data_IF_913439728769
#
_entry.id   IF_913439728769
#
_cell.length_a   1.000
_cell.length_b   1.000
_cell.length_c   1.000
_cell.angle_alpha   90.00
_cell.angle_beta   90.00
_cell.angle_gamma   90.00
#
_symmetry.space_group_name_H-M   'P 1'
#
loop_
_entity.id
_entity.type
_entity.pdbx_description
1 polymer ?
#
# COMPACT_ATOMS: atom_id res chain seq x y z
N UNK A 1 58.22 -13.24 -8.58
CA UNK A 1 57.68 -11.98 -8.56
C UNK A 1 56.29 -11.79 -9.31
N UNK A 2 55.58 -12.65 -9.21
CA UNK A 2 54.26 -12.38 -10.32
C UNK A 2 52.93 -13.05 -9.32
N UNK A 3 52.57 -12.81 -7.94
CA UNK A 3 51.07 -13.41 -7.64
C UNK A 3 50.73 -12.56 -6.48
N UNK A 4 50.71 -11.14 -6.71
CA UNK A 4 49.80 -10.31 -5.61
C UNK A 4 48.63 -9.39 -6.26
N UNK A 5 49.07 -9.37 -7.39
CA UNK A 5 48.28 -8.24 -7.97
C UNK A 5 46.75 -8.34 -7.91
N UNK A 6 46.33 -9.65 -8.46
CA UNK A 6 45.12 -10.45 -9.51
C UNK A 6 44.18 -10.23 -8.01
N UNK A 7 44.36 -10.41 -6.89
CA UNK A 7 43.28 -10.44 -6.03
C UNK A 7 42.84 -9.38 -5.35
N UNK A 8 43.50 -7.66 -5.47
CA UNK A 8 42.44 -6.30 -4.98
C UNK A 8 41.72 -6.02 -5.83
N UNK A 9 41.89 -6.55 -7.42
CA UNK A 9 41.00 -6.27 -8.03
C UNK A 9 39.50 -6.84 -8.03
N UNK A 10 39.48 -8.25 -7.86
CA UNK A 10 38.90 -9.14 -7.24
C UNK A 10 37.10 -8.51 -6.66
N UNK A 11 37.78 -8.07 -5.83
CA UNK A 11 37.45 -7.03 -4.20
C UNK A 11 36.86 -6.01 -4.48
N UNK A 12 37.54 -5.00 -5.49
CA UNK A 12 37.00 -3.98 -6.11
C UNK A 12 35.87 -4.27 -6.36
N UNK A 13 35.90 -5.11 -7.84
CA UNK A 13 34.63 -5.30 -8.24
C UNK A 13 33.51 -6.05 -7.80
N UNK A 14 34.07 -6.55 -7.10
CA UNK A 14 32.94 -7.34 -5.99
C UNK A 14 32.31 -6.55 -5.10
N UNK A 15 32.76 -4.76 -4.71
CA UNK A 15 31.96 -3.92 -3.68
C UNK A 15 31.69 -2.91 -4.44
N UNK A 16 31.58 -3.13 -6.03
CA UNK A 16 30.98 -2.20 -6.97
C UNK A 16 29.70 -2.65 -7.36
N UNK A 17 29.11 -3.69 -7.40
CA UNK A 17 28.14 -4.77 -7.92
C UNK A 17 26.88 -4.91 -7.09
N UNK A 18 27.38 -4.45 -5.48
CA UNK A 18 26.37 -4.43 -4.39
C UNK A 18 25.63 -3.25 -3.87
N UNK A 19 26.32 -1.88 -4.61
CA UNK A 19 25.70 -0.85 -4.37
C UNK A 19 24.56 -0.65 -5.65
N UNK A 20 24.42 -0.93 -6.41
CA UNK A 20 23.59 -0.49 -7.84
C UNK A 20 22.06 -1.31 -7.30
N UNK A 21 21.86 -2.14 -6.47
CA UNK A 21 20.79 -3.48 -6.56
C UNK A 21 19.99 -3.10 -5.45
N UNK A 22 20.06 -1.99 -4.56
CA UNK A 22 18.68 -1.16 -3.50
C UNK A 22 18.28 -0.04 -4.28
N UNK A 23 17.93 0.45 -5.29
CA UNK A 23 17.64 1.60 -5.87
C UNK A 23 15.56 0.73 -6.75
N UNK A 24 15.39 -0.71 -6.90
CA UNK A 24 14.61 -0.82 -7.80
C UNK A 24 13.55 -1.45 -7.08
N UNK A 25 13.01 -1.67 -5.76
CA UNK A 25 12.56 -2.48 -5.07
C UNK A 25 11.57 -0.93 -4.20
N UNK A 26 11.51 -0.44 -4.57
CA UNK A 26 10.27 0.69 -3.90
C UNK A 26 9.43 1.02 -4.27
N UNK A 27 9.17 0.53 -5.92
CA UNK A 27 8.09 0.86 -6.03
C UNK A 27 7.15 0.08 -6.32
N UNK A 28 6.92 -0.83 -5.28
CA UNK A 28 5.59 -1.89 -5.25
C UNK A 28 4.69 -1.96 -4.63
N UNK A 29 4.74 -0.80 -3.70
CA UNK A 29 4.19 -0.75 -1.90
C UNK A 29 2.90 0.18 -1.87
N UNK A 30 3.17 1.14 -2.97
CA UNK A 30 2.19 2.34 -2.97
C UNK A 30 0.43 1.97 -4.00
N UNK A 31 -0.29 0.72 -4.33
CA UNK A 31 -1.31 0.76 -4.73
C UNK A 31 -2.24 -0.44 -3.86
N UNK A 32 -2.39 -0.13 -2.35
CA UNK A 32 -3.11 -0.80 -1.97
C UNK A 32 -4.94 -0.23 -2.56
N UNK A 33 -5.52 -1.32 -3.04
CA UNK A 33 -6.59 -0.54 -3.69
C UNK A 33 -7.43 -0.12 -1.78
N UNK A 34 -7.72 1.41 -1.77
CA UNK A 34 -8.68 2.02 -0.57
C UNK A 34 -10.16 1.37 -0.88
N UNK A 35 -10.31 -0.03 0.17
CA UNK A 35 -11.89 -0.38 -0.24
C UNK A 35 -12.79 0.67 0.37
N UNK A 36 -13.35 1.43 -0.78
CA UNK A 36 -14.36 2.47 -0.81
C UNK A 36 -15.26 2.16 0.41
N UNK A 37 -15.18 2.49 1.75
CA UNK A 37 -16.16 2.54 2.59
C UNK A 37 -17.37 3.53 1.74
N UNK A 38 -18.34 2.46 2.34
CA UNK A 38 -19.74 2.41 1.63
C UNK A 38 -20.50 2.77 2.91
N UNK A 39 -20.67 4.33 2.82
CA UNK A 39 -21.52 4.88 3.85
C UNK A 39 -22.81 5.44 3.54
N UNK A 40 -23.61 5.91 4.47
CA UNK A 40 -24.97 6.30 3.85
C UNK A 40 -24.69 7.84 4.49
N UNK A 41 -25.16 9.14 3.78
CA UNK A 41 -25.12 10.15 3.94
C UNK A 41 -26.55 11.02 4.30
N UNK A 42 -26.82 11.09 5.62
CA UNK A 42 -27.97 11.96 6.04
C UNK A 42 -27.78 13.34 6.77
N UNK A 43 -28.11 14.39 6.75
CA UNK A 43 -28.17 15.74 7.15
C UNK A 43 -26.46 16.12 7.34
N UNK A 44 -26.41 15.81 6.01
CA UNK A 44 -24.26 16.20 6.46
C UNK A 44 -23.35 14.87 7.13
N UNK A 45 -24.36 14.04 7.56
CA UNK A 45 -23.19 12.74 8.56
C UNK A 45 -23.29 11.86 7.86
N UNK A 46 -22.29 11.14 8.31
CA UNK A 46 -22.00 9.72 7.55
C UNK A 46 -22.13 8.69 8.75
N UNK A 47 -22.84 7.48 7.71
CA UNK A 47 -23.20 6.60 8.64
C UNK A 47 -22.67 5.20 7.94
N UNK A 48 -22.32 4.35 8.90
CA UNK A 48 -21.80 2.63 8.29
C UNK A 48 -22.60 2.02 8.36
N UNK A 49 -23.11 1.30 7.38
CA UNK A 49 -23.99 0.14 7.11
C UNK A 49 -24.34 -0.94 8.53
N UNK A 50 -25.44 -0.60 8.95
CA UNK A 50 -26.02 -1.07 9.97
C UNK A 50 -26.47 -0.10 10.88
N UNK A 51 -25.88 0.96 10.28
CA UNK A 51 -26.56 2.40 11.52
C UNK A 51 -28.05 3.11 11.39
N UNK A 52 -28.43 3.69 12.13
CA UNK A 52 -29.80 3.66 11.62
C UNK A 52 -30.32 5.53 11.93
N UNK A 53 -31.13 6.05 11.37
CA UNK A 53 -31.68 7.11 11.64
C UNK A 53 -33.05 7.08 11.64
N UNK A 54 -33.91 7.16 12.29
CA UNK A 54 -35.49 7.02 12.22
C UNK A 54 -35.73 5.62 12.47
N UNK A 55 -36.25 5.19 11.23
CA UNK A 55 -36.68 3.97 10.77
C UNK A 55 -36.40 3.87 9.68
N UNK A 56 -35.07 4.58 9.58
CA UNK A 56 -34.33 4.07 8.30
C UNK A 56 -32.99 3.41 8.62
N UNK A 57 -32.39 2.40 8.05
CA UNK A 57 -31.43 1.34 8.23
C UNK A 57 -30.12 1.24 6.85
N UNK A 58 -28.97 2.16 7.30
CA UNK A 58 -27.78 1.67 6.39
C UNK A 58 -27.74 0.85 5.50
N UNK A 59 -27.60 0.70 4.59
CA UNK A 59 -27.46 -0.69 3.94
C UNK A 59 -25.92 -0.82 3.50
N UNK A 60 -25.37 -2.03 3.26
CA UNK A 60 -23.82 -2.35 3.27
C UNK A 60 -23.61 -1.64 0.86
N UNK A 61 -24.80 -1.05 0.66
CA UNK A 61 -24.94 -0.62 -0.97
C UNK A 61 -24.74 0.68 -0.68
N UNK A 62 -24.60 1.43 0.30
CA UNK A 62 -24.88 3.03 0.62
C UNK A 62 -26.60 3.33 0.26
N UNK A 63 -27.20 2.76 0.04
CA UNK A 63 -28.89 3.46 0.64
C UNK A 63 -29.56 2.70 1.75
N UNK A 64 -30.47 3.80 1.93
CA UNK A 64 -31.58 3.97 2.81
C UNK A 64 -32.55 2.63 3.24
N UNK A 65 -32.44 1.72 3.72
CA UNK A 65 -33.58 0.88 3.83
C UNK A 65 -34.85 1.02 4.59
N UNK A 66 -35.83 1.14 4.60
CA UNK A 66 -36.84 1.14 5.82
C UNK A 66 -36.82 -0.04 6.73
N UNK A 67 -37.23 0.24 8.08
CA UNK A 67 -37.19 -1.16 8.86
C UNK A 67 -38.40 -1.14 9.31
#
# INVERSE_FOLDING_TARGET
>A
MITQKHSRQLKKLLFLSISTTAALTAQLLIASPAKAQVTCEYGGQQYSPGQTVGSFICMPDGTWQQR
#
